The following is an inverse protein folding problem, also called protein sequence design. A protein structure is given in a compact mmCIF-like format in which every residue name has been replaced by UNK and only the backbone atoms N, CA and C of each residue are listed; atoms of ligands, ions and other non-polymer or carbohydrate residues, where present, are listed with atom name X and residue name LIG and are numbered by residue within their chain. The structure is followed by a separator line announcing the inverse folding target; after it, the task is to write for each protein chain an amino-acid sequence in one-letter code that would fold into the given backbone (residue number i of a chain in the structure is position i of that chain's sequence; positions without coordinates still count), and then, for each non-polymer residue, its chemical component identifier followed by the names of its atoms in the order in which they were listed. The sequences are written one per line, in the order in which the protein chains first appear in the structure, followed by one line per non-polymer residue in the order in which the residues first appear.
data_IF_034013037723
#
_entry.id   IF_034013037723
#
_cell.length_a   1.000
_cell.length_b   1.000
_cell.length_c   1.000
_cell.angle_alpha   90.00
_cell.angle_beta   90.00
_cell.angle_gamma   90.00
#
_symmetry.space_group_name_H-M   'P 1'
#
loop_
_entity.id
_entity.type
_entity.pdbx_description
1 polymer ?
#
# COMPACT_ATOMS: atom_id res chain seq x y z
N UNK A 1 13.56 11.04 12.66
CA UNK A 1 13.20 12.49 11.44
C UNK A 1 12.06 12.11 10.32
N UNK A 2 11.42 12.92 9.88
CA UNK A 2 10.83 12.75 9.22
C UNK A 2 11.01 12.79 8.14
N UNK A 3 10.01 12.03 6.72
CA UNK A 3 10.88 11.87 5.22
C UNK A 3 10.06 13.40 4.52
N UNK A 4 10.75 13.47 3.48
CA UNK A 4 10.37 14.75 2.47
C UNK A 4 9.22 14.17 2.07
N UNK A 5 8.28 15.17 1.74
CA UNK A 5 6.72 14.87 1.14
C UNK A 5 7.24 13.81 -0.30
N UNK A 6 8.18 13.98 -1.10
CA UNK A 6 8.34 13.29 -2.05
C UNK A 6 9.04 11.96 -1.74
N UNK A 7 9.36 11.52 -0.38
CA UNK A 7 9.98 10.25 -0.07
C UNK A 7 8.65 9.70 0.71
N UNK A 8 7.43 10.46 1.32
CA UNK A 8 6.49 10.22 1.56
C UNK A 8 5.19 9.37 0.97
N UNK A 9 5.35 10.38 -0.32
CA UNK A 9 4.60 9.82 -1.70
C UNK A 9 4.95 8.35 -2.20
N UNK A 10 6.34 8.14 -2.39
CA UNK A 10 7.20 7.48 -2.81
C UNK A 10 6.96 6.11 -1.70
N UNK A 11 7.26 6.07 -0.45
CA UNK A 11 6.76 5.46 0.35
C UNK A 11 5.10 4.83 0.51
N UNK A 12 4.57 5.30 0.08
CA UNK A 12 2.88 5.40 0.04
C UNK A 12 2.55 4.40 -0.98
N UNK A 13 3.44 4.77 -2.16
CA UNK A 13 3.20 4.33 -3.11
C UNK A 13 3.77 2.81 -3.10
N UNK A 14 5.21 2.56 -2.44
CA UNK A 14 5.66 1.42 -2.02
C UNK A 14 4.71 0.31 -1.65
N UNK A 15 4.07 1.07 -0.61
CA UNK A 15 3.58 0.10 0.49
C UNK A 15 2.36 -0.66 -0.29
N UNK A 16 1.40 0.74 -1.17
CA UNK A 16 0.37 0.12 -1.67
C UNK A 16 0.80 -1.44 -3.44
N UNK A 17 1.93 -0.57 -3.92
CA UNK A 17 2.19 -1.67 -4.45
C UNK A 17 2.56 -3.15 -3.89
N UNK A 18 3.57 -2.85 -2.65
CA UNK A 18 3.60 -4.58 -2.27
C UNK A 18 2.46 -4.91 -1.36
N UNK A 19 1.50 -4.37 -1.46
CA UNK A 19 0.30 -5.15 -0.71
C UNK A 19 -0.47 -5.14 -1.42
N UNK A 20 -0.53 -4.80 -2.83
CA UNK A 20 -1.07 -5.56 -3.80
C UNK A 20 -0.39 -6.75 -4.20
N UNK A 21 1.14 -7.17 -4.80
CA UNK A 21 1.56 -7.99 -4.77
C UNK A 21 0.69 -9.54 -3.78
N UNK A 22 1.66 -8.52 -2.61
CA UNK A 22 1.12 -9.79 -1.33
C UNK A 22 0.00 -10.02 -1.64
N UNK A 23 -1.37 -9.21 -1.78
CA UNK A 23 -2.70 -9.71 -2.10
C UNK A 23 -3.20 -10.65 -2.78
N UNK A 24 -2.12 -10.87 -4.16
CA UNK A 24 -2.44 -11.57 -5.04
C UNK A 24 -1.84 -12.94 -4.88
N UNK A 25 -0.52 -12.72 -4.25
CA UNK A 25 0.13 -14.21 -4.29
C UNK A 25 -0.32 -14.97 -2.76
N UNK A 26 -0.26 -14.55 -1.49
CA UNK A 26 -0.35 -14.97 -0.32
C UNK A 26 -1.73 -14.59 0.51
N UNK A 27 -2.37 -13.27 -0.34
CA UNK A 27 -3.72 -13.13 0.28
C UNK A 27 -3.26 -11.96 1.24
N UNK A 28 -4.27 -11.15 1.29
CA UNK A 28 -4.53 -10.20 2.70
C UNK A 28 -4.43 -10.82 3.88
N UNK A 29 -5.29 -11.52 4.75
CA UNK A 29 -4.83 -12.11 5.45
C UNK A 29 -3.47 -12.90 6.04
N UNK A 30 -2.47 -13.64 4.99
CA UNK A 30 -1.27 -13.89 5.34
C UNK A 30 -0.86 -12.75 5.68
N UNK A 31 -0.92 -11.98 4.93
CA UNK A 31 0.22 -10.55 4.99
C UNK A 31 0.03 -9.57 6.26
N UNK A 32 1.40 -9.55 6.95
CA UNK A 32 1.92 -8.96 7.73
C UNK A 32 2.28 -7.74 7.48
N UNK A 33 2.08 -6.70 8.56
CA UNK A 33 2.73 -5.08 8.44
C UNK A 33 4.36 -5.52 8.16
N UNK A 34 4.69 -6.48 9.07
CA UNK A 34 6.07 -6.97 9.32
C UNK A 34 6.42 -7.08 7.74
N UNK A 35 5.71 -7.85 7.35
CA UNK A 35 6.36 -8.02 5.89
C UNK A 35 6.08 -6.95 4.91
N UNK A 36 5.76 -6.14 5.29
CA UNK A 36 5.70 -5.01 4.21
C UNK A 36 6.25 -4.14 4.76
N UNK A 37 6.36 -4.06 5.63
CA UNK A 37 7.88 -2.77 5.77
C UNK A 37 9.28 -3.35 5.86
N UNK A 38 9.53 -4.69 6.16
CA UNK A 38 10.57 -5.13 5.43
C UNK A 38 10.77 -5.37 3.81
N UNK A 39 9.47 -5.20 3.25
CA UNK A 39 9.98 -4.86 2.07
C UNK A 39 10.00 -3.84 1.17
N UNK A 40 9.70 -3.10 1.59
CA UNK A 40 9.77 -1.51 1.21
C UNK A 40 10.71 -0.88 1.71
N UNK A 41 11.40 -1.45 3.07
CA UNK A 41 12.75 -0.92 3.68
C UNK A 41 12.11 0.24 5.11
N UNK A 42 11.37 0.32 5.38
CA UNK A 42 11.04 1.09 6.50
C UNK A 42 10.46 0.32 8.26
N UNK A 43 10.50 1.03 8.88
CA UNK A 43 10.05 0.53 10.09
C UNK A 43 8.60 0.37 10.54
N UNK A 44 8.25 -0.10 11.44
CA UNK A 44 6.74 -0.38 11.88
C UNK A 44 5.92 1.07 12.12
N UNK A 45 6.50 1.73 13.22
CA UNK A 45 6.22 3.40 13.28
C UNK A 45 5.84 4.10 12.21
N UNK A 46 6.92 3.65 10.93
CA UNK A 46 6.85 4.91 10.04
C UNK A 46 5.26 4.02 9.09
N UNK A 47 5.19 2.92 8.88
CA UNK A 47 3.77 2.58 8.36
C UNK A 47 2.72 2.65 9.25
N UNK A 48 2.59 2.69 10.44
CA UNK A 48 1.64 3.42 11.41
C UNK A 48 1.01 5.35 11.02
N UNK A 49 2.04 5.80 10.59
CA UNK A 49 2.13 7.20 9.94
C UNK A 49 1.47 7.43 8.53
N UNK A 50 1.65 5.97 7.79
CA UNK A 50 0.88 6.40 6.66
C UNK A 50 -0.59 5.46 6.54
N UNK A 51 -0.68 4.41 7.07
CA UNK A 51 -2.04 3.70 7.25
C UNK A 51 -1.96 3.22 8.79
N UNK A 52 -3.64 3.21 9.41
CA UNK A 52 -3.55 3.30 10.52
C UNK A 52 -3.69 1.69 11.01
N UNK A 53 -3.98 0.03 9.68
CA UNK A 53 -3.61 -0.70 10.18
C UNK A 53 -3.54 -1.41 8.67
N UNK A 54 -3.92 -2.52 8.43
CA UNK A 54 -2.83 -3.69 7.51
C UNK A 54 -4.35 -3.17 6.57
N UNK A 55 -5.05 -3.42 7.00
CA UNK A 55 -6.62 -3.02 6.44
C UNK A 55 -7.18 -1.98 5.64
N UNK A 56 -6.49 -1.30 6.49
CA UNK A 56 -6.34 0.31 5.36
C UNK A 56 -5.72 0.64 4.50
N UNK A 57 -4.59 -0.12 4.38
CA UNK A 57 -3.78 0.01 3.06
C UNK A 57 -4.07 -0.93 2.54
N UNK A 58 -5.01 -2.31 2.84
CA UNK A 58 -5.49 -3.07 1.49
C UNK A 58 -6.50 -2.16 0.78
N UNK A 59 -7.53 -1.68 1.60
CA UNK A 59 -8.29 -0.73 0.93
C UNK A 59 -8.39 0.42 0.13
N UNK A 60 -6.72 0.83 0.60
CA UNK A 60 -6.50 1.71 -0.57
C UNK A 60 -5.87 0.96 -2.15
N UNK A 61 -5.52 -0.50 -1.91
CA UNK A 61 -4.85 -0.80 -3.14
C UNK A 61 -6.16 -1.05 -3.56
N UNK A 62 -7.70 -1.31 -2.88
CA UNK A 62 -8.81 -1.49 -3.81
C UNK A 62 -9.49 -0.36 -4.34
N UNK A 63 -9.13 1.09 -3.93
CA UNK A 63 -9.44 1.93 -4.15
C UNK A 63 -8.30 2.56 -5.74
N UNK A 64 -7.58 2.15 -5.64
CA UNK A 64 -7.00 2.48 -6.78
C UNK A 64 -6.50 1.30 -7.67
N UNK A 65 -7.37 0.42 -7.65
CA UNK A 65 -7.40 -0.90 -8.78
C UNK A 65 -8.89 -0.70 -9.32
N UNK A 66 -10.28 -0.02 -8.49
CA UNK A 66 -11.88 0.16 -9.01
C UNK A 66 -11.20 1.70 -9.40
N UNK A 67 -10.11 2.86 -8.78
CA UNK A 67 -10.29 3.91 -9.71
C UNK A 67 -9.73 3.95 -11.25
N UNK A 68 -8.92 3.31 -11.26
CA UNK A 68 -8.09 2.26 -12.61
C UNK A 68 -9.47 1.62 -14.23
N UNK A 69 -10.15 0.90 -13.03
CA UNK A 69 -11.13 0.28 -14.02
C UNK A 69 -12.08 1.66 -14.16
N UNK A 70 -12.72 2.22 -13.41
CA UNK A 70 -13.46 2.84 -13.56
C UNK A 70 -13.29 4.48 -14.66
N UNK A 71 -12.07 4.43 -14.46
CA UNK A 71 -10.91 5.55 -15.93
C UNK A 71 -11.43 4.93 -17.12
N UNK A 72 -10.93 3.58 -17.26
CA UNK A 72 -10.94 2.56 -18.51
C UNK A 72 -11.99 2.45 -18.79
N UNK A 73 -12.94 2.36 -18.15
CA UNK A 73 -14.48 2.03 -18.39
C UNK A 73 -15.27 3.60 -18.80
N UNK A 74 -15.13 4.37 -18.39
CA UNK A 74 -15.29 6.06 -18.77
C UNK A 74 -14.54 5.78 -20.34
N UNK A 75 -13.45 5.64 -20.95
CA UNK A 75 -12.75 6.19 -21.71
C UNK A 75 -13.30 5.25 -23.26
N UNK A 76 -14.38 4.15 -22.89
CA UNK A 76 -14.82 3.26 -23.69
C UNK A 76 -16.00 3.41 -23.83
#
# INVERSE_FOLDING_TARGET
MAFTDEQNEQIRNDLIREAQRCGITIGMRKTSVEQLTEAVGISKGSFYKFFDSKELLFFAVLEDIHTAVSYTHLRA
#
